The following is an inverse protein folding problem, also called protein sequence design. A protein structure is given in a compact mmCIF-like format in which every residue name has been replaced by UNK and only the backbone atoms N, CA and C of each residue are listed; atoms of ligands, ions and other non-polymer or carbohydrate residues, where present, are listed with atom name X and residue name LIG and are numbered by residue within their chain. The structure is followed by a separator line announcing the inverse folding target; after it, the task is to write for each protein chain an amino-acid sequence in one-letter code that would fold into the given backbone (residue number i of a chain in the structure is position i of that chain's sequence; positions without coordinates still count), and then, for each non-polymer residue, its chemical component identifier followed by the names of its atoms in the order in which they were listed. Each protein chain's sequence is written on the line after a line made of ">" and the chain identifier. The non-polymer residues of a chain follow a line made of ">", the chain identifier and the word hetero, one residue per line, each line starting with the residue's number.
data_IF_909256805881
#
_entry.id   IF_909256805881
#
_cell.length_a   1.000
_cell.length_b   1.000
_cell.length_c   1.000
_cell.angle_alpha   90.00
_cell.angle_beta   90.00
_cell.angle_gamma   90.00
#
_symmetry.space_group_name_H-M   'P 1'
#
loop_
_entity.id
_entity.type
_entity.pdbx_description
1 polymer ?
#
# COMPACT_ATOMS: atom_id res chain seq x y z
N UNK A 1 -10.06 -5.41 -20.80
CA UNK A 1 -9.45 -4.27 -19.67
C UNK A 1 -9.62 -4.85 -18.12
N UNK A 2 -8.43 -4.99 -17.53
CA UNK A 2 -8.61 -4.87 -16.10
C UNK A 2 -9.55 -4.02 -14.88
N UNK A 3 -10.63 -4.33 -15.15
CA UNK A 3 -11.62 -3.08 -14.10
C UNK A 3 -10.53 -2.55 -12.82
N UNK A 4 -10.77 -0.96 -13.06
CA UNK A 4 -10.09 -0.52 -12.29
C UNK A 4 -10.60 -0.97 -10.80
N UNK A 5 -9.86 -1.55 -9.65
CA UNK A 5 -10.25 -2.19 -8.58
C UNK A 5 -10.18 -0.89 -7.91
N UNK A 6 -11.57 -0.71 -7.36
CA UNK A 6 -12.06 0.04 -6.54
C UNK A 6 -11.16 -0.14 -4.86
N UNK A 7 -10.00 1.39 -4.95
CA UNK A 7 -9.75 1.19 -3.73
C UNK A 7 -10.24 0.89 -2.18
N UNK A 8 -11.35 1.20 -2.28
CA UNK A 8 -12.34 0.32 -1.21
C UNK A 8 -12.62 -0.65 -0.50
N UNK A 9 -12.22 -2.04 -1.08
CA UNK A 9 -11.88 -3.24 -0.42
C UNK A 9 -10.47 -3.74 -0.44
N UNK A 10 -9.67 -3.05 0.19
CA UNK A 10 -8.39 -3.38 0.49
C UNK A 10 -8.54 -3.45 2.18
N UNK A 11 -7.96 -3.96 2.70
CA UNK A 11 -7.86 -4.65 3.76
C UNK A 11 -6.92 -3.47 4.70
N UNK A 12 -6.46 -3.75 5.80
CA UNK A 12 -5.05 -2.52 6.11
C UNK A 12 -4.26 -3.15 6.03
N UNK A 13 -3.55 -3.95 6.48
CA UNK A 13 -2.54 -4.93 5.76
C UNK A 13 -2.06 -4.91 4.45
N UNK A 14 -2.84 -5.17 3.28
CA UNK A 14 -2.89 -5.47 1.91
C UNK A 14 -2.23 -4.15 1.25
N UNK A 15 -2.93 -2.98 2.09
CA UNK A 15 -2.07 -1.75 1.67
C UNK A 15 -0.96 -1.25 2.11
N UNK A 16 -0.46 -2.01 3.96
CA UNK A 16 0.58 -1.23 4.11
C UNK A 16 1.78 -2.18 3.98
N UNK A 17 1.40 -3.42 3.54
CA UNK A 17 2.52 -4.55 2.58
C UNK A 17 2.56 -4.29 0.98
N UNK A 18 1.37 -4.20 0.41
CA UNK A 18 1.73 -3.76 -1.17
C UNK A 18 1.28 -2.47 -1.32
N UNK A 19 -0.26 -2.71 -1.25
CA UNK A 19 -1.00 -1.95 -2.06
C UNK A 19 -1.70 -2.24 -3.68
N UNK A 20 -1.00 -3.44 -4.00
CA UNK A 20 -1.32 -3.91 -4.39
C UNK A 20 -2.82 -4.60 -5.23
N UNK A 21 -3.55 -4.05 -5.73
CA UNK A 21 -5.12 -4.87 -5.44
C UNK A 21 -5.66 -6.03 -6.90
N UNK A 22 -4.03 -5.87 -7.30
CA UNK A 22 -4.41 -6.93 -8.58
C UNK A 22 -4.15 -8.56 -8.67
N UNK A 23 -3.68 -8.54 -7.33
CA UNK A 23 -3.96 -10.08 -6.66
C UNK A 23 -2.25 -10.56 -6.73
N UNK A 24 -1.76 -10.37 -7.88
CA UNK A 24 -0.52 -11.22 -8.50
C UNK A 24 0.30 -11.80 -6.91
N UNK A 25 0.07 -11.51 -6.02
CA UNK A 25 0.58 -11.97 -5.02
C UNK A 25 -0.20 -12.16 -3.48
N UNK A 26 -0.76 -12.67 -3.49
CA UNK A 26 -1.90 -12.78 -2.17
C UNK A 26 -1.70 -12.92 -0.26
N UNK A 27 -0.98 -11.51 -0.95
CA UNK A 27 -0.84 -11.17 0.71
C UNK A 27 -1.28 -11.03 1.76
N UNK A 28 -2.52 -10.84 1.44
CA UNK A 28 -3.99 -11.33 2.83
C UNK A 28 -3.61 -12.71 3.12
N UNK A 29 -3.90 -13.80 2.50
CA UNK A 29 -3.56 -15.29 2.71
C UNK A 29 -1.96 -15.01 3.51
N UNK A 30 -0.66 -14.57 2.58
CA UNK A 30 0.35 -15.18 3.08
C UNK A 30 0.25 -14.36 5.00
N UNK A 31 -0.11 -13.00 5.09
CA UNK A 31 -0.40 -12.15 6.27
C UNK A 31 -1.25 -13.26 7.13
N UNK A 32 -2.28 -13.91 6.94
CA UNK A 32 -2.99 -14.33 7.97
C UNK A 32 -2.51 -16.04 8.09
N UNK A 33 -1.31 -16.92 7.44
CA UNK A 33 -1.09 -17.86 7.39
C UNK A 33 0.17 -17.37 8.27
N UNK A 34 1.01 -16.44 8.22
CA UNK A 34 2.28 -16.13 9.17
C UNK A 34 1.93 -15.60 10.58
N UNK A 35 0.07 -14.79 10.54
CA UNK A 35 0.06 -14.14 11.82
C UNK A 35 -0.56 -15.15 12.93
N UNK A 36 -1.40 -16.29 12.10
CA UNK A 36 -1.90 -17.30 12.34
C UNK A 36 -0.59 -18.90 13.20
N UNK A 37 0.62 -18.78 12.27
CA UNK A 37 1.50 -19.80 13.34
C UNK A 37 2.38 -18.56 14.23
N UNK A 38 2.42 -17.95 13.79
CA UNK A 38 3.02 -16.95 15.22
C UNK A 38 2.11 -16.77 16.08
N UNK A 39 0.88 -16.60 16.30
CA UNK A 39 -0.65 -16.85 17.38
C UNK A 39 -0.58 -18.58 17.83
N UNK A 40 -0.48 -19.29 17.25
CA UNK A 40 -0.62 -20.75 17.64
C UNK A 40 0.93 -20.87 18.25
N UNK A 41 2.00 -20.19 18.05
CA UNK A 41 3.62 -20.64 18.75
C UNK A 41 3.62 -20.04 19.69
N UNK A 42 2.93 -19.08 19.99
CA UNK A 42 2.71 -18.61 21.43
C UNK A 42 1.62 -18.27 22.16
N UNK A 43 0.64 -19.42 21.94
CA UNK A 43 -1.02 -18.99 22.36
C UNK A 43 -1.61 -17.83 22.11
N UNK A 44 -1.02 -17.33 21.03
CA UNK A 44 -1.61 -15.96 20.61
C UNK A 44 -1.61 -14.91 22.29
N UNK A 45 -1.07 -15.30 22.51
CA UNK A 45 -0.01 -13.82 23.74
C UNK A 45 -0.10 -14.50 25.20
N UNK A 46 -1.32 -15.34 25.36
CA UNK A 46 -2.17 -16.12 26.82
C UNK A 46 -0.36 -16.42 27.63
N UNK A 47 -0.39 -16.08 28.51
CA UNK A 47 0.54 -16.56 29.77
C UNK A 47 1.76 -15.29 29.39
N UNK A 48 1.73 -14.80 28.31
CA UNK A 48 3.14 -13.78 27.97
C UNK A 48 2.89 -12.46 29.77
N UNK A 49 4.01 -12.58 29.89
CA UNK A 49 4.51 -10.95 30.35
C UNK A 49 4.39 -9.79 29.59
N UNK A 50 3.93 -8.56 29.97
CA UNK A 50 4.61 -7.43 29.55
C UNK A 50 5.94 -7.51 28.16
N UNK A 51 7.06 -7.69 29.07
CA UNK A 51 8.51 -8.08 28.21
C UNK A 51 8.48 -8.74 27.12
N UNK A 52 7.77 -9.80 27.52
CA UNK A 52 7.76 -10.81 26.72
C UNK A 52 6.70 -10.41 25.35
N UNK A 53 5.89 -10.05 25.75
CA UNK A 53 4.86 -9.58 24.83
C UNK A 53 5.47 -8.40 23.65
N UNK A 54 5.89 -7.25 24.39
CA UNK A 54 6.52 -6.49 23.87
C UNK A 54 7.82 -7.24 22.52
N UNK A 55 8.52 -8.21 22.99
CA UNK A 55 9.92 -8.31 22.06
C UNK A 55 9.27 -9.36 21.11
N UNK A 56 8.10 -10.40 21.54
CA UNK A 56 6.89 -11.22 20.41
C UNK A 56 6.69 -10.09 19.71
N UNK A 57 5.70 -8.87 20.22
CA UNK A 57 5.33 -8.21 19.13
C UNK A 57 6.19 -7.54 18.07
N UNK A 58 7.33 -7.29 18.48
CA UNK A 58 8.53 -6.62 17.71
C UNK A 58 9.10 -7.78 17.00
N UNK A 59 9.20 -8.59 17.24
CA UNK A 59 9.66 -9.64 16.24
C UNK A 59 8.52 -10.12 15.06
N UNK A 60 7.49 -9.87 15.89
CA UNK A 60 6.39 -10.43 14.77
C UNK A 60 6.00 -9.03 13.65
N UNK A 61 6.25 -8.26 13.84
CA UNK A 61 6.24 -6.95 12.75
C UNK A 61 7.45 -7.07 11.77
N UNK A 62 8.88 -7.27 12.96
CA UNK A 62 10.23 -7.75 11.73
C UNK A 62 9.96 -8.72 10.55
N UNK A 63 9.08 -10.04 11.03
CA UNK A 63 8.95 -11.17 10.28
C UNK A 63 7.43 -10.62 9.32
N UNK A 64 6.78 -10.35 9.45
CA UNK A 64 5.44 -9.31 8.62
C UNK A 64 6.17 -8.50 8.14
N UNK A 65 7.13 -7.30 7.81
CA UNK A 65 7.63 -6.48 7.45
C UNK A 65 8.05 -7.01 5.82
N UNK A 66 8.75 -8.57 6.04
CA UNK A 66 9.42 -9.74 5.24
C UNK A 66 8.74 -10.03 3.70
N UNK A 67 7.01 -9.89 4.32
CA UNK A 67 5.96 -10.19 3.33
C UNK A 67 6.09 -9.29 2.25
N UNK A 68 6.39 -7.37 2.68
CA UNK A 68 6.08 -6.72 1.78
C UNK A 68 6.73 -7.03 0.33
N UNK A 69 6.18 -5.98 -0.53
CA UNK A 69 6.78 -6.02 -1.93
C UNK A 69 7.57 -5.26 -2.09
N UNK A 70 8.35 -5.48 -3.20
CA UNK A 70 9.77 -4.70 -3.63
C UNK A 70 9.73 -3.02 -3.23
N UNK A 71 10.82 -2.65 -2.68
CA UNK A 71 10.42 -0.83 -3.04
C UNK A 71 10.55 -0.60 -4.33
N UNK A 72 9.47 0.56 -5.17
CA UNK A 72 9.27 1.20 -6.24
C UNK A 72 10.26 2.87 -5.91
N UNK A 73 9.40 3.68 -4.78
CA UNK A 73 10.19 4.58 -4.62
C UNK A 73 10.29 4.70 -3.47
N UNK A 74 11.74 4.84 -3.03
CA UNK A 74 12.78 4.95 -1.99
C UNK A 74 12.30 6.27 -1.33
N UNK A 75 12.35 6.33 0.02
CA UNK A 75 11.54 7.36 0.89
C UNK A 75 12.37 7.30 1.91
N UNK A 76 13.45 7.90 2.71
CA UNK A 76 14.44 8.20 3.63
C UNK A 76 13.89 6.96 5.09
N UNK A 77 12.70 7.99 5.47
CA UNK A 77 11.86 7.57 6.76
C UNK A 77 10.76 7.23 6.73
N UNK A 78 10.46 6.09 6.32
CA UNK A 78 9.09 5.12 5.96
C UNK A 78 9.14 4.12 6.99
N UNK A 79 8.28 4.16 8.07
CA UNK A 79 7.60 3.13 8.71
C UNK A 79 6.25 2.27 8.29
N UNK A 80 6.63 0.77 8.61
CA UNK A 80 5.20 -0.04 8.48
C UNK A 80 4.95 -0.35 10.08
N UNK A 81 4.02 0.36 10.62
CA UNK A 81 3.50 0.39 11.52
C UNK A 81 2.12 -0.66 11.95
N UNK A 82 2.12 -1.31 13.36
CA UNK A 82 1.38 -2.10 13.87
C UNK A 82 0.69 -2.06 15.09
N UNK A 83 -0.50 -2.17 15.03
CA UNK A 83 -1.31 -1.80 16.43
C UNK A 83 -1.84 -2.74 16.89
N UNK A 84 -1.59 -3.21 18.24
CA UNK A 84 -2.04 -4.89 18.92
C UNK A 84 -2.59 -4.53 20.54
N UNK A 85 -3.48 -4.96 20.33
CA UNK A 85 -4.94 -5.08 21.43
C UNK A 85 -4.63 -6.21 22.38
N UNK A 86 -5.18 -6.05 23.07
CA UNK A 86 -5.76 -7.29 24.61
C UNK A 86 -4.54 -8.38 24.03
N UNK A 87 -3.66 -8.09 24.83
CA UNK A 87 -2.09 -9.31 25.31
C UNK A 87 -1.78 -9.93 23.80
N UNK A 88 -2.81 -9.45 22.33
CA UNK A 88 -2.36 -10.13 21.09
C UNK A 88 -0.95 -10.03 20.59
N UNK A 89 0.17 -11.29 20.30
CA UNK A 89 0.89 -11.14 19.50
C UNK A 89 0.98 -10.67 17.82
N UNK A 90 -0.17 -10.92 17.42
CA UNK A 90 -0.42 -10.13 16.17
C UNK A 90 -1.02 -9.01 15.70
N UNK A 91 -0.65 -7.97 14.99
CA UNK A 91 -1.35 -7.19 14.59
C UNK A 91 -3.15 -6.97 14.06
N UNK A 92 -3.87 -6.24 14.48
CA UNK A 92 -5.03 -5.84 14.61
C UNK A 92 -5.90 -5.30 13.33
N UNK A 93 -4.54 -4.11 13.57
CA UNK A 93 -4.42 -2.98 12.49
C UNK A 93 -3.08 -2.84 11.82
N UNK A 94 -2.95 -2.36 10.64
CA UNK A 94 -1.91 -1.86 10.16
C UNK A 94 -1.52 -0.70 9.22
N UNK A 95 -0.68 0.14 9.03
CA UNK A 95 -0.53 1.40 8.28
C UNK A 95 1.11 1.74 8.08
N UNK A 96 0.86 2.77 7.65
CA UNK A 96 2.18 2.97 6.96
C UNK A 96 1.95 4.73 7.37
N UNK A 97 3.76 4.95 8.33
CA UNK A 97 4.08 6.36 8.54
C UNK A 97 5.20 6.86 7.48
N UNK A 98 4.75 7.92 7.03
CA UNK A 98 5.88 8.94 6.37
C UNK A 98 6.43 9.52 6.82
N UNK A 99 7.71 9.69 7.90
CA UNK A 99 7.72 10.64 9.22
C UNK A 99 8.71 11.80 7.81
N UNK A 100 9.62 11.42 6.89
CA UNK A 100 9.93 12.30 5.44
C UNK A 100 8.99 13.51 5.60
N UNK A 101 7.60 13.17 5.49
CA UNK A 101 6.64 13.91 5.11
C UNK A 101 5.39 14.25 5.71
N UNK A 102 6.20 13.66 7.30
CA UNK A 102 5.01 13.97 8.42
C UNK A 102 3.53 13.47 8.12
N UNK A 103 3.20 12.14 7.54
CA UNK A 103 1.90 11.70 6.99
C UNK A 103 2.14 10.62 7.71
N UNK A 104 0.82 10.09 7.90
CA UNK A 104 0.26 8.62 8.07
C UNK A 104 -0.54 8.26 7.27
N UNK A 105 -0.91 7.27 6.10
CA UNK A 105 -1.60 6.22 5.45
C UNK A 105 -2.42 5.23 6.38
N UNK A 106 -3.43 5.70 6.36
CA UNK A 106 -3.71 4.22 6.65
C UNK A 106 -5.70 3.94 6.14
N UNK A 107 -5.75 2.56 6.63
CA UNK A 107 -7.43 1.90 5.11
C UNK A 107 -7.82 0.60 6.04
N UNK A 108 -8.93 1.10 5.82
CA UNK A 108 -9.77 0.05 6.21
C UNK A 108 -11.10 -0.46 5.43
N UNK A 109 -11.38 -2.07 5.39
CA UNK A 109 -12.02 -2.68 4.49
C UNK A 109 -13.36 -1.70 4.29
N UNK A 110 -13.83 -1.54 2.86
CA UNK A 110 -15.20 -0.15 2.90
C UNK A 110 -14.91 1.00 2.72
N UNK A 111 -13.05 1.43 3.06
CA UNK A 111 -12.96 2.79 2.92
C UNK A 111 -11.95 3.33 2.03
N UNK A 112 -11.96 4.49 1.93
CA UNK A 112 -10.45 5.22 1.13
C UNK A 112 -9.69 5.31 1.85
N UNK A 113 -8.42 4.84 1.35
CA UNK A 113 -7.12 5.88 2.22
C UNK A 113 -7.37 7.09 2.71
N UNK A 114 -6.88 6.87 4.03
CA UNK A 114 -6.98 8.42 5.09
C UNK A 114 -5.76 8.77 5.19
N UNK A 115 -5.45 9.87 5.17
CA UNK A 115 -4.07 10.46 5.30
C UNK A 115 -4.07 11.53 6.39
N UNK A 116 -3.69 11.20 7.71
CA UNK A 116 -3.31 11.84 8.39
C UNK A 116 -1.78 12.73 8.46
N UNK A 117 -2.14 14.41 8.62
CA UNK A 117 -1.38 15.05 8.51
C UNK A 117 -0.07 15.33 9.55
N UNK A 118 0.06 13.58 10.86
CA UNK A 118 1.06 13.69 11.44
C UNK A 118 1.53 12.00 11.73
N UNK A 119 2.22 12.12 12.43
CA UNK A 119 3.17 10.70 12.52
C UNK A 119 2.84 9.94 13.70
N UNK A 120 2.80 9.08 14.71
CA UNK A 120 3.06 9.03 16.27
C UNK A 120 4.57 8.74 16.82
N UNK A 121 4.42 8.99 17.95
CA UNK A 121 5.45 9.28 18.87
C UNK A 121 5.93 7.90 19.33
N UNK A 122 7.31 7.70 19.35
CA UNK A 122 7.29 6.55 19.96
C UNK A 122 7.01 5.89 21.59
N UNK A 123 6.58 5.68 22.16
CA UNK A 123 6.30 5.50 23.17
C UNK A 123 4.58 6.15 23.65
N UNK A 124 4.14 7.07 22.61
CA UNK A 124 2.93 7.71 22.91
C UNK A 124 1.80 7.01 22.35
N UNK A 125 0.62 7.10 22.59
CA UNK A 125 -0.79 6.97 21.94
C UNK A 125 -0.78 7.73 21.09
N UNK A 126 -1.36 6.47 19.93
CA UNK A 126 -1.46 7.45 18.50
C UNK A 126 -2.81 6.67 18.03
N UNK A 127 -3.75 7.63 17.44
CA UNK A 127 -4.95 7.10 16.40
C UNK A 127 -4.09 7.72 15.02
N UNK A 128 -4.69 6.68 14.46
CA UNK A 128 -4.79 6.38 12.88
C UNK A 128 -5.71 6.87 12.73
N UNK A 129 -5.98 7.07 11.06
CA UNK A 129 -6.76 7.41 10.59
C UNK A 129 -8.53 7.11 10.58
N UNK A 130 -7.98 5.65 10.85
CA UNK A 130 -9.45 4.52 10.78
C UNK A 130 -9.89 4.51 12.04
N UNK A 131 -9.20 4.61 12.91
CA UNK A 131 -9.70 3.98 14.44
C UNK A 131 -10.31 4.71 15.31
N UNK A 132 -11.43 3.95 15.89
CA UNK A 132 -12.51 4.98 17.04
C UNK A 132 -12.01 5.16 18.27
N UNK A 133 -10.39 4.54 18.47
CA UNK A 133 -9.83 4.85 19.83
C UNK A 133 -8.31 4.98 19.43
N UNK A 134 -7.43 5.69 20.11
CA UNK A 134 -5.65 5.64 20.06
C UNK A 134 -5.39 3.87 20.41
N UNK A 135 -4.55 3.45 19.67
CA UNK A 135 -3.68 2.85 20.37
C UNK A 135 -2.72 3.21 21.66
N UNK A 136 -2.64 2.48 22.18
CA UNK A 136 -1.39 2.74 23.53
C UNK A 136 0.12 2.68 23.18
N UNK A 137 0.75 3.23 23.94
CA UNK A 137 2.37 3.69 23.22
C UNK A 137 2.98 2.39 22.75
N UNK A 138 2.94 1.55 24.10
CA UNK A 138 3.80 0.44 24.41
C UNK A 138 2.63 -0.95 23.40
N UNK A 139 1.34 -0.65 22.43
CA UNK A 139 0.64 -0.61 21.86
C UNK A 139 1.19 -1.33 20.18
N UNK A 140 1.99 -0.25 19.83
CA UNK A 140 2.39 0.11 18.70
C UNK A 140 4.13 0.26 18.19
N UNK A 141 3.97 -1.39 17.49
CA UNK A 141 5.08 -1.56 17.05
C UNK A 141 5.63 -0.65 15.58
N UNK A 142 6.71 -0.68 15.54
CA UNK A 142 7.05 -0.14 14.02
C UNK A 142 8.41 -0.97 13.70
N UNK A 143 8.53 -0.61 12.17
CA UNK A 143 9.58 -1.51 11.57
C UNK A 143 10.06 -0.33 10.35
N UNK A 144 10.95 0.03 10.22
CA UNK A 144 11.62 0.82 8.91
C UNK A 144 11.79 0.05 8.02
N UNK A 145 11.37 1.12 6.74
CA UNK A 145 11.39 0.51 5.34
C UNK A 145 11.91 1.45 4.37
N UNK A 146 12.14 0.72 3.17
CA UNK A 146 13.29 1.47 2.70
C UNK A 146 12.39 2.78 0.98
N UNK A 147 11.16 2.03 1.63
CA UNK A 147 10.00 2.89 0.57
C UNK A 147 8.68 2.58 0.34
N UNK A 148 7.83 3.20 -0.57
CA UNK A 148 6.85 2.53 -0.81
C UNK A 148 6.87 2.00 -2.32
N UNK A 149 5.50 0.44 -2.24
CA UNK A 149 6.02 -0.39 -2.95
C UNK A 149 5.14 0.15 -4.38
N UNK A 150 4.73 -0.32 -5.34
CA UNK A 150 4.58 -0.16 -6.60
C UNK A 150 3.03 0.73 -6.62
N UNK A 151 2.28 -0.74 -5.78
CA UNK A 151 1.01 -0.25 -5.31
C UNK A 151 0.59 0.50 -4.61
N UNK A 152 1.38 1.06 -3.45
CA UNK A 152 1.50 2.43 -2.57
C UNK A 152 1.39 3.27 -3.50
N UNK A 153 2.41 3.66 -4.18
CA UNK A 153 2.42 4.40 -5.26
C UNK A 153 1.15 4.92 -6.20
N UNK A 154 1.13 4.33 -6.91
CA UNK A 154 -0.50 3.84 -7.33
C UNK A 154 -1.78 4.21 -6.92
N UNK A 155 -1.59 3.88 -5.37
CA UNK A 155 -2.87 4.24 -4.85
C UNK A 155 -2.84 6.10 -4.28
N UNK A 156 -2.07 6.13 -3.93
CA UNK A 156 -1.43 7.51 -3.26
C UNK A 156 -0.89 8.88 -4.50
N UNK A 157 -0.41 8.37 -5.31
CA UNK A 157 -0.12 9.05 -6.30
C UNK A 157 -0.21 9.00 -7.84
N UNK A 158 -1.68 8.69 -7.82
CA UNK A 158 -1.97 7.94 -9.42
C UNK A 158 -1.44 9.23 -10.85
N UNK A 159 -1.12 10.14 -10.24
CA UNK A 159 -0.66 11.20 -11.41
C UNK A 159 0.94 10.72 -11.70
N UNK A 160 1.99 10.29 -10.87
CA UNK A 160 3.28 9.55 -10.91
C UNK A 160 3.24 8.16 -11.85
N UNK A 161 2.40 8.00 -12.08
CA UNK A 161 2.19 6.58 -12.67
C UNK A 161 1.82 6.58 -14.06
N UNK A 162 1.27 8.06 -14.73
CA UNK A 162 0.90 8.48 -15.77
C UNK A 162 1.98 9.44 -16.31
N UNK A 163 3.41 10.15 -16.26
CA UNK A 163 4.04 10.04 -16.73
C UNK A 163 5.28 9.32 -17.31
N UNK A 164 5.14 8.16 -16.78
CA UNK A 164 5.93 7.11 -17.38
C UNK A 164 5.58 6.30 -18.73
N UNK A 165 4.40 6.44 -18.52
CA UNK A 165 3.81 5.99 -20.05
C UNK A 165 4.04 7.19 -21.23
N UNK A 166 4.28 8.67 -20.87
CA UNK A 166 4.27 9.22 -22.18
C UNK A 166 5.77 9.54 -22.73
N UNK A 167 6.71 8.55 -22.29
CA UNK A 167 8.01 8.74 -22.70
C UNK A 167 8.46 7.41 -23.88
N UNK A 168 7.08 6.75 -23.82
CA UNK A 168 7.33 6.02 -25.25
C UNK A 168 6.35 6.11 -26.38
N UNK A 169 6.15 6.97 -26.93
CA UNK A 169 5.26 8.05 -27.37
C UNK A 169 5.86 8.97 -28.31
N UNK A 170 7.41 8.55 -28.87
CA UNK A 170 7.87 9.67 -30.08
C UNK A 170 8.90 8.96 -30.44
N UNK A 171 7.66 8.35 -31.76
CA UNK A 171 8.99 8.35 -33.12
C UNK A 171 7.84 8.07 -34.11
N UNK A 172 6.94 7.90 -34.90
CA UNK A 172 6.65 7.91 -36.50
C UNK A 172 6.17 9.02 -36.97
N UNK A 173 6.71 10.24 -37.30
CA UNK A 173 6.09 10.80 -38.58
C UNK A 173 5.61 10.23 -39.40
N UNK A 174 4.12 10.80 -39.57
CA UNK A 174 3.83 10.41 -40.50
C UNK A 174 3.83 11.74 -42.14
N UNK A 175 4.96 11.46 -42.56
CA UNK A 175 5.41 11.55 -44.46
C UNK A 175 4.09 11.52 -45.34
N UNK A 176 3.93 12.96 -45.49
CA UNK A 176 3.23 13.39 -47.07
C UNK A 176 1.89 12.62 -47.38
N UNK A 177 0.84 12.97 -47.67
CA UNK A 177 -0.44 12.94 -48.33
C UNK A 177 -0.31 14.54 -49.37
N UNK A 178 0.84 14.02 -50.57
CA UNK A 178 -0.17 15.56 -51.70
C UNK A 178 -0.38 14.51 -52.76
N UNK A 179 -1.57 14.93 -53.34
CA UNK A 179 -2.05 14.92 -54.85
C UNK A 179 -1.91 13.73 -55.42
N UNK A 180 -3.01 13.53 -56.30
CA UNK A 180 -3.90 13.96 -57.38
C UNK A 180 -5.39 13.27 -57.33
N UNK A 181 -5.91 14.45 -58.18
CA UNK A 181 -6.99 14.65 -59.06
C UNK A 181 -7.43 14.03 -60.28
N UNK A 182 -8.13 13.85 -60.57
CA UNK A 182 -8.46 13.13 -61.94
C UNK A 182 -10.18 13.32 -61.93
N UNK A 183 -10.40 14.78 -62.41
CA UNK A 183 -12.13 14.95 -62.39
C UNK A 183 -12.41 14.17 -63.69
N UNK A 184 -13.62 13.68 -63.48
CA UNK A 184 -14.03 12.68 -64.68
C UNK A 184 -15.01 14.18 -65.28
N UNK A 185 -15.23 14.29 -66.75
CA UNK A 185 -16.14 14.70 -67.95
C UNK A 185 -16.11 14.53 -69.50
N UNK A 186 -16.79 14.84 -69.79
CA UNK A 186 -18.25 14.21 -70.00
C UNK A 186 -18.43 13.43 -71.26
N UNK A 187 -19.76 12.09 -70.94
CA UNK A 187 -20.82 11.26 -72.10
C UNK A 187 -21.22 12.57 -72.42
N UNK A 188 -22.13 12.74 -73.23
CA UNK A 188 -23.35 13.98 -73.79
C UNK A 188 -23.94 13.26 -75.18
N UNK A 189 -25.24 12.92 -75.08
CA UNK A 189 -26.05 12.65 -76.43
C UNK A 189 -25.82 11.67 -77.05
N UNK A 190 -26.69 10.85 -77.59
CA UNK A 190 -27.92 10.98 -78.16
C UNK A 190 -28.88 9.89 -78.17
#
# INVERSE_FOLDING_TARGET
>A
MPNPISLKDQCCHTFALSGDVTGKRDINKLFEDLTNRIGYRYNFGEGLNAQQLFRVRQETMQRIATLRDDTYLKVDDLYLCGGFREGQVSPEHMWIEDRTNNCTYDTMIHRSIVKVNAVGVDGEPFQTGCESSPFEGDEIFRVKVSGYTAGQVAALYPSLLKSKSSFFSGDKEHREKNSERHENTPNNTI
#
